data_IF_666391004505
#
_entry.id   IF_666391004505
#
_cell.length_a   1.000
_cell.length_b   1.000
_cell.length_c   1.000
_cell.angle_alpha   90.00
_cell.angle_beta   90.00
_cell.angle_gamma   90.00
#
_symmetry.space_group_name_H-M   'P 1'
#
loop_
_entity.id
_entity.type
_entity.pdbx_description
1 polymer ?
#
# COMPACT_ATOMS: atom_id res chain seq x y z
N UNK A 1 9.29 -17.52 -13.92
CA UNK A 1 9.87 -16.32 -14.28
C UNK A 1 8.49 -15.46 -14.09
N UNK A 2 8.86 -14.41 -13.05
CA UNK A 2 8.01 -13.16 -13.12
C UNK A 2 8.15 -12.05 -13.83
N UNK A 3 7.41 -11.73 -14.59
CA UNK A 3 7.26 -10.37 -15.77
C UNK A 3 7.59 -9.10 -14.72
N UNK A 4 9.12 -8.95 -14.97
CA UNK A 4 9.21 -7.27 -14.86
C UNK A 4 8.81 -6.64 -15.69
N UNK A 5 7.71 -6.12 -15.66
CA UNK A 5 7.62 -5.10 -16.86
C UNK A 5 8.17 -3.66 -16.03
N UNK A 6 8.18 -3.14 -16.74
CA UNK A 6 8.95 -1.62 -16.77
C UNK A 6 7.56 -0.75 -16.78
N UNK A 7 6.50 -1.03 -16.78
CA UNK A 7 5.04 -0.26 -16.60
C UNK A 7 4.92 -0.14 -15.01
N UNK A 8 4.23 1.02 -14.81
CA UNK A 8 4.02 1.73 -13.02
C UNK A 8 2.92 0.36 -12.57
N UNK A 9 2.82 0.54 -11.32
CA UNK A 9 2.01 -0.78 -10.91
C UNK A 9 0.46 -0.44 -10.84
N UNK A 10 -0.10 -1.55 -11.62
CA UNK A 10 -1.78 -0.68 -11.85
C UNK A 10 -2.52 -1.98 -10.72
N UNK A 11 -2.60 -2.92 -10.11
CA UNK A 11 -3.38 -3.53 -9.39
C UNK A 11 -2.96 -3.48 -8.10
N UNK A 12 -2.99 -2.50 -7.38
CA UNK A 12 -2.70 -2.26 -5.66
C UNK A 12 -3.70 -2.48 -4.81
N UNK A 13 -3.54 -3.53 -3.66
CA UNK A 13 -4.49 -3.71 -2.77
C UNK A 13 -4.22 -3.19 -1.53
N UNK A 14 -4.75 -3.13 -0.45
CA UNK A 14 -4.56 -2.49 1.09
C UNK A 14 -4.81 -4.18 1.74
N UNK A 15 -3.99 -4.14 2.15
CA UNK A 15 -3.78 -5.43 3.34
C UNK A 15 -4.64 -4.84 4.78
N UNK A 16 -5.09 -4.44 5.55
CA UNK A 16 -5.32 -4.39 7.03
C UNK A 16 -6.26 -4.98 7.73
N UNK A 17 -4.84 -5.22 8.51
CA UNK A 17 -5.15 -6.22 9.94
C UNK A 17 -5.83 -5.78 11.06
N UNK A 18 -7.35 -5.89 11.26
CA UNK A 18 -8.32 -5.56 12.72
C UNK A 18 -7.62 -6.27 13.81
N UNK A 19 -6.75 -6.13 14.63
CA UNK A 19 -6.02 -6.80 15.85
C UNK A 19 -7.98 -6.47 16.77
N UNK A 20 -8.80 -7.22 16.37
CA UNK A 20 -10.11 -6.91 17.48
C UNK A 20 -9.48 -8.48 18.24
N UNK A 21 -9.53 -7.84 19.66
CA UNK A 21 -9.58 -8.82 20.76
C UNK A 21 -10.73 -8.99 20.96
N UNK A 22 -11.01 -10.39 20.47
CA UNK A 22 -12.21 -10.89 20.77
C UNK A 22 -11.93 -12.93 20.33
N UNK A 23 -12.78 -13.19 21.13
CA UNK A 23 -12.18 -14.99 21.66
C UNK A 23 -12.12 -15.40 20.30
N UNK A 24 -11.79 -15.31 19.31
CA UNK A 24 -12.20 -16.14 17.62
C UNK A 24 -10.13 -16.36 17.48
N UNK A 25 -9.82 -17.39 17.21
CA UNK A 25 -8.33 -17.46 17.37
C UNK A 25 -7.79 -17.14 16.00
N UNK A 26 -8.31 -16.42 14.89
CA UNK A 26 -7.85 -16.00 13.81
C UNK A 26 -8.12 -14.53 13.08
N UNK A 27 -6.91 -13.67 12.94
CA UNK A 27 -6.89 -12.52 12.67
C UNK A 27 -7.48 -12.47 11.29
N UNK A 28 -8.67 -11.76 11.01
CA UNK A 28 -9.30 -10.84 10.24
C UNK A 28 -8.45 -10.05 9.30
N UNK A 29 -7.80 -10.33 8.17
CA UNK A 29 -7.32 -9.66 7.16
C UNK A 29 -8.21 -9.06 6.11
N UNK A 30 -8.45 -7.69 6.12
CA UNK A 30 -9.73 -7.05 5.08
C UNK A 30 -8.83 -6.49 3.95
N UNK A 31 -9.18 -6.73 2.79
CA UNK A 31 -8.56 -6.40 1.73
C UNK A 31 -9.71 -5.44 1.11
N UNK A 32 -8.71 -4.24 0.83
CA UNK A 32 -9.22 -3.00 0.28
C UNK A 32 -8.32 -2.04 -0.97
N UNK A 33 -9.47 -1.70 -1.80
CA UNK A 33 -8.97 -0.86 -2.75
C UNK A 33 -8.27 0.52 -2.42
N UNK A 34 -7.24 0.76 -3.30
CA UNK A 34 -6.97 2.25 -3.19
C UNK A 34 -6.91 3.06 -3.97
N UNK A 35 -7.57 4.05 -4.00
CA UNK A 35 -7.26 5.03 -5.24
C UNK A 35 -5.73 4.85 -5.72
N UNK A 36 -5.10 4.81 -7.05
CA UNK A 36 -3.77 4.69 -7.36
C UNK A 36 -3.88 6.30 -7.85
N UNK A 37 -3.22 6.98 -7.69
CA UNK A 37 -2.84 8.51 -8.10
C UNK A 37 -1.12 8.18 -9.07
N UNK A 38 -0.86 8.17 -10.18
CA UNK A 38 0.47 8.21 -10.54
C UNK A 38 1.19 9.54 -11.05
N UNK A 39 2.60 9.68 -10.32
CA UNK A 39 2.92 11.28 -10.34
C UNK A 39 4.42 11.41 -11.13
N UNK A 40 4.82 12.21 -11.81
CA UNK A 40 5.93 12.55 -12.04
C UNK A 40 6.52 13.10 -11.19
N UNK A 41 8.10 13.18 -11.38
CA UNK A 41 9.01 14.15 -10.41
C UNK A 41 9.00 15.34 -10.94
N UNK A 42 8.40 15.85 -11.78
CA UNK A 42 7.88 17.14 -12.38
C UNK A 42 7.12 17.77 -11.43
N UNK A 43 6.03 16.72 -10.97
CA UNK A 43 4.69 17.45 -10.36
C UNK A 43 4.99 18.29 -9.02
N UNK A 44 3.88 19.00 -8.51
CA UNK A 44 4.12 19.38 -7.61
C UNK A 44 4.19 18.38 -6.20
N UNK A 45 4.89 18.58 -4.83
CA UNK A 45 5.00 17.99 -4.32
C UNK A 45 3.92 17.83 -2.92
N UNK A 46 3.35 18.82 -3.06
CA UNK A 46 1.66 19.39 -2.56
C UNK A 46 0.87 18.84 -2.79
N UNK A 47 0.82 17.85 -4.13
CA UNK A 47 -0.22 17.11 -4.39
C UNK A 47 -0.25 15.56 -3.56
N UNK A 48 1.13 15.33 -3.24
CA UNK A 48 1.29 14.15 -2.00
C UNK A 48 0.71 14.10 -0.42
N UNK A 49 0.19 15.42 -0.43
CA UNK A 49 -0.27 15.77 0.78
C UNK A 49 -2.04 15.49 1.01
N UNK A 50 -2.34 14.59 1.69
CA UNK A 50 -3.74 14.32 2.30
C UNK A 50 -4.20 15.55 2.30
N UNK A 51 -5.80 15.60 1.47
CA UNK A 51 -6.93 16.67 1.18
C UNK A 51 -7.70 16.35 2.49
N UNK A 52 -7.67 15.43 3.33
CA UNK A 52 -8.42 14.97 4.35
C UNK A 52 -8.40 14.49 5.73
N UNK A 53 -8.34 14.78 6.73
CA UNK A 53 -7.98 14.23 7.71
C UNK A 53 -8.05 12.53 8.12
N UNK A 54 -8.83 12.24 7.60
CA UNK A 54 -9.31 10.95 7.49
C UNK A 54 -8.60 9.74 5.95
N UNK A 55 -7.46 10.90 5.47
CA UNK A 55 -6.87 10.30 4.23
C UNK A 55 -5.59 9.79 4.60
N UNK A 56 -5.24 8.50 4.06
CA UNK A 56 -4.07 8.08 4.36
C UNK A 56 -3.40 7.87 3.07
N UNK A 57 -2.14 8.55 3.14
CA UNK A 57 -1.59 8.21 1.49
C UNK A 57 -0.22 7.99 2.08
N UNK A 58 -0.03 6.67 1.15
CA UNK A 58 1.50 5.95 0.93
C UNK A 58 2.01 6.37 -0.64
N UNK A 59 3.23 6.71 -0.83
CA UNK A 59 3.44 6.96 -1.63
C UNK A 59 4.99 5.91 -2.09
N UNK A 60 4.55 4.96 -3.20
CA UNK A 60 5.05 3.70 -3.90
C UNK A 60 5.94 4.16 -5.12
N UNK A 61 7.25 4.65 -4.89
CA UNK A 61 8.47 4.90 -5.72
C UNK A 61 8.66 3.86 -6.33
N UNK A 62 8.19 3.97 -7.83
CA UNK A 62 8.00 2.72 -8.87
C UNK A 62 9.87 2.95 -9.49
N UNK A 63 10.62 1.87 -9.16
CA UNK A 63 12.08 1.82 -10.48
C UNK A 63 11.50 0.75 -11.04
N UNK A 64 11.70 1.50 -12.78
CA UNK A 64 11.93 1.15 -13.87
C UNK A 64 13.07 -0.41 -13.82
N UNK A 65 14.54 0.07 -13.14
CA UNK A 65 15.16 -0.73 -13.20
C UNK A 65 14.88 -2.15 -12.20
N UNK A 66 14.31 -1.77 -11.55
CA UNK A 66 14.22 -2.73 -9.96
C UNK A 66 12.58 -2.69 -9.97
N UNK A 67 11.29 -3.75 -10.77
CA UNK A 67 10.58 -3.27 -10.52
C UNK A 67 10.36 -4.75 -9.59
N UNK A 68 10.14 -4.95 -9.34
CA UNK A 68 10.31 -6.71 -7.93
C UNK A 68 10.67 -5.30 -6.55
N UNK A 69 10.96 -4.36 -6.45
CA UNK A 69 11.59 -3.75 -4.83
C UNK A 69 11.04 -2.65 -4.84
N UNK A 70 10.41 -2.29 -4.94
CA UNK A 70 9.74 -0.67 -4.75
C UNK A 70 9.41 -0.61 -3.23
N UNK A 71 10.21 0.63 -3.13
CA UNK A 71 10.13 1.52 -1.85
C UNK A 71 8.82 2.37 -1.58
N UNK A 72 8.23 1.72 -0.72
CA UNK A 72 6.99 2.54 0.02
C UNK A 72 7.20 3.69 1.38
N UNK A 73 6.91 4.87 1.29
CA UNK A 73 6.86 5.90 2.51
C UNK A 73 5.11 6.05 2.52
N UNK A 74 4.64 6.08 3.84
CA UNK A 74 3.62 6.82 4.31
C UNK A 74 3.36 7.53 4.81
N UNK A 75 2.80 8.77 4.88
CA UNK A 75 2.46 10.26 5.43
C UNK A 75 1.43 10.36 6.49
N UNK A 76 0.94 8.66 7.43
CA UNK A 76 -0.29 8.74 7.78
C UNK A 76 0.57 8.40 9.01
N UNK A 77 -0.40 8.78 10.13
CA UNK A 77 0.18 8.70 11.32
C UNK A 77 -0.82 7.86 12.56
N UNK A 78 -1.75 6.89 11.61
CA UNK A 78 -2.73 6.38 12.43
C UNK A 78 -2.53 4.64 12.02
N UNK A 79 -1.44 4.59 10.37
CA UNK A 79 -0.92 3.45 9.69
C UNK A 79 0.07 3.61 9.18
N UNK A 80 1.08 2.64 9.60
CA UNK A 80 2.35 2.09 9.19
C UNK A 80 2.17 1.06 8.60
N UNK A 81 3.12 0.92 6.98
CA UNK A 81 3.17 -0.17 6.42
C UNK A 81 4.43 -1.58 7.14
N UNK A 82 3.55 -2.52 7.15
CA UNK A 82 4.23 -3.25 7.49
C UNK A 82 5.05 -4.46 6.42
N UNK A 83 4.42 -4.69 5.68
CA UNK A 83 5.34 -5.07 4.39
C UNK A 83 4.66 -4.59 3.36
N UNK A 84 5.61 -5.23 2.10
CA UNK A 84 4.78 -5.31 0.32
C UNK A 84 4.64 -6.94 -0.08
N UNK A 85 3.54 -7.40 -0.63
CA UNK A 85 3.95 -8.74 -1.37
C UNK A 85 3.71 -8.34 -2.88
N UNK A 86 4.29 -8.90 -3.52
CA UNK A 86 4.19 -8.84 -5.00
C UNK A 86 4.28 -10.36 -5.32
N UNK A 87 3.33 -10.61 -6.15
CA UNK A 87 2.53 -11.65 -7.04
C UNK A 87 2.14 -10.98 -8.53
N UNK A 88 2.00 -12.25 -9.02
CA UNK A 88 0.93 -12.17 -10.66
C UNK A 88 -0.42 -12.13 -10.44
N UNK A 89 -1.30 -11.31 -11.17
CA UNK A 89 -2.24 -10.59 -10.79
C UNK A 89 -3.24 -11.65 -11.52
N UNK A 90 -4.42 -11.91 -10.81
CA UNK A 90 -5.61 -13.26 -11.04
C UNK A 90 -5.99 -12.75 -12.20
N UNK A 91 -6.04 -12.92 -13.22
CA UNK A 91 -6.38 -12.38 -14.94
C UNK A 91 -6.26 -11.49 -15.41
N UNK A 92 -4.77 -10.98 -14.62
CA UNK A 92 -4.21 -9.99 -15.95
C UNK A 92 -3.96 -10.92 -16.66
N UNK A 93 -4.22 -10.85 -18.03
CA UNK A 93 -3.61 -11.43 -19.26
C UNK A 93 -2.41 -10.61 -19.66
N UNK A 94 -1.29 -11.18 -20.42
CA UNK A 94 -0.39 -10.39 -20.85
C UNK A 94 -0.53 -9.52 -21.99
N UNK A 95 -1.39 -8.37 -21.52
CA UNK A 95 -1.92 -7.09 -22.27
C UNK A 95 -0.70 -6.43 -22.16
N UNK A 96 0.06 -5.61 -23.35
CA UNK A 96 1.47 -5.30 -23.59
C UNK A 96 1.69 -4.26 -22.71
N UNK A 97 1.05 -3.50 -22.20
CA UNK A 97 1.17 -2.03 -21.75
C UNK A 97 1.02 -2.20 -20.45
N UNK A 98 0.22 -2.77 -19.57
CA UNK A 98 0.14 -2.96 -18.12
C UNK A 98 0.95 -3.87 -17.58
N UNK A 99 1.36 -3.50 -16.49
CA UNK A 99 1.96 -4.30 -15.28
C UNK A 99 1.11 -5.14 -14.64
N UNK A 100 1.36 -6.84 -15.19
CA UNK A 100 0.90 -7.31 -14.85
C UNK A 100 0.78 -7.97 -13.07
N UNK A 101 1.97 -7.92 -12.69
CA UNK A 101 1.80 -7.60 -11.14
C UNK A 101 0.69 -6.88 -10.15
N UNK A 102 0.06 -7.77 -9.02
CA UNK A 102 -0.50 -7.41 -7.84
C UNK A 102 0.74 -6.99 -6.56
N UNK A 103 0.16 -5.75 -6.66
CA UNK A 103 0.89 -5.91 -4.93
C UNK A 103 -0.13 -5.36 -4.04
N UNK A 104 0.47 -6.42 -2.94
CA UNK A 104 -0.59 -6.23 -1.67
C UNK A 104 0.12 -5.08 -0.31
N UNK A 105 0.04 -4.11 -0.29
CA UNK A 105 0.56 -3.46 0.77
C UNK A 105 0.32 -4.10 2.51
N UNK A 106 0.71 -4.51 2.60
CA UNK A 106 0.11 -4.50 4.54
C UNK A 106 0.40 -3.98 5.36
N UNK A 107 -0.26 -3.39 5.93
CA UNK A 107 -0.90 -1.78 6.97
C UNK A 107 -1.20 -2.29 7.93
N UNK A 108 -0.41 -2.43 9.08
CA UNK A 108 -1.35 -2.16 10.52
C UNK A 108 -1.59 -0.83 11.18
N UNK A 109 -2.18 -0.82 11.98
CA UNK A 109 -3.05 0.22 12.85
C UNK A 109 -1.85 0.65 13.90
N UNK A 110 -1.39 1.89 14.12
CA UNK A 110 -0.20 1.79 15.23
C UNK A 110 -0.77 2.28 16.14
N UNK A 111 -2.05 1.94 16.88
CA UNK A 111 -2.68 2.27 17.98
C UNK A 111 -2.28 4.26 18.46
N UNK A 112 -3.25 4.73 18.96
CA UNK A 112 -2.81 5.60 19.91
C UNK A 112 -2.26 4.65 21.12
N UNK A 113 -1.12 5.31 21.37
CA UNK A 113 -0.53 4.96 22.97
C UNK A 113 -1.40 5.42 23.43
N UNK A 114 -1.49 4.61 24.66
CA UNK A 114 -2.55 4.82 25.96
C UNK A 114 -1.97 5.70 26.73
N UNK A 115 -2.22 7.21 26.31
CA UNK A 115 -1.59 8.61 27.09
C UNK A 115 -3.01 8.75 28.09
N UNK A 116 -2.76 7.25 29.24
CA UNK A 116 -4.31 7.10 30.40
C UNK A 116 -3.39 6.36 31.41
N UNK A 117 -2.65 6.84 32.45
CA UNK A 117 -1.99 7.00 33.52
C UNK A 117 -0.55 7.49 33.27
N UNK A 118 -0.81 8.39 33.70
CA UNK A 118 0.20 9.34 34.24
C UNK A 118 -0.02 10.39 35.44
N UNK A 119 -0.57 10.27 36.57
CA UNK A 119 -1.01 10.87 37.47
C UNK A 119 0.05 12.09 37.53
#
# INVERSE_FOLDING_TARGET
MTASSSAPPYYVLASHNTLQSSTSAQPSTVLAHVDIQYRHVDDSPLSLLPSHPDEHVFVLYHDPDNPTAPTIKGTSSQFALSGIKVSPAPGATMGEDKNPNMYVLQVTSTGADSSQYAR
#
